data_IF_737435952605
#
_entry.id   IF_737435952605
#
_cell.length_a   1.000
_cell.length_b   1.000
_cell.length_c   1.000
_cell.angle_alpha   90.00
_cell.angle_beta   90.00
_cell.angle_gamma   90.00
#
_symmetry.space_group_name_H-M   'P 1'
#
loop_
_entity.id
_entity.type
_entity.pdbx_description
1 polymer ?
#
# COMPACT_ATOMS: atom_id res chain seq x y z
N UNK A 1 5.81 -22.32 -2.51
CA UNK A 1 4.96 -21.03 -2.30
C UNK A 1 3.91 -20.16 -3.69
N UNK A 2 2.83 -19.99 -3.08
CA UNK A 2 2.00 -18.85 -4.00
C UNK A 2 2.40 -17.61 -3.96
N UNK A 3 2.22 -17.08 -5.18
CA UNK A 3 2.74 -15.93 -5.16
C UNK A 3 1.63 -14.53 -5.08
N UNK A 4 1.33 -13.85 -4.25
CA UNK A 4 0.51 -12.33 -4.31
C UNK A 4 0.54 -11.48 -4.87
N UNK A 5 1.48 -11.07 -5.42
CA UNK A 5 2.00 -9.56 -6.35
C UNK A 5 3.05 -10.46 -7.08
N UNK A 6 3.07 -10.54 -8.17
CA UNK A 6 3.59 -10.78 -9.51
C UNK A 6 4.16 -9.47 -10.09
N UNK A 7 5.57 -9.06 -10.40
CA UNK A 7 5.96 -7.88 -11.63
C UNK A 7 6.10 -8.42 -12.73
N UNK A 8 5.86 -7.74 -13.96
CA UNK A 8 6.35 -8.32 -15.25
C UNK A 8 7.18 -6.94 -16.21
N UNK A 9 8.56 -6.58 -16.10
CA UNK A 9 8.85 -5.43 -16.98
C UNK A 9 8.32 -4.30 -16.15
N UNK A 10 8.26 -4.09 -15.19
CA UNK A 10 8.11 -2.64 -14.54
C UNK A 10 8.55 -1.57 -14.88
N UNK A 11 8.30 -0.47 -15.47
CA UNK A 11 9.85 0.38 -16.03
C UNK A 11 8.39 1.60 -15.00
N UNK A 12 9.47 2.37 -14.83
CA UNK A 12 8.93 3.81 -14.65
C UNK A 12 9.71 4.89 -14.61
N UNK A 13 8.79 6.26 -15.01
CA UNK A 13 9.44 7.52 -14.95
C UNK A 13 8.86 8.84 -14.42
N UNK A 14 9.20 9.76 -13.89
CA UNK A 14 9.33 10.62 -13.56
C UNK A 14 10.14 11.72 -14.87
N UNK A 15 8.74 11.82 -15.24
CA UNK A 15 8.87 13.18 -17.08
C UNK A 15 10.40 12.25 -17.42
N UNK A 16 11.56 12.98 -18.02
CA UNK A 16 12.49 12.23 -18.42
C UNK A 16 13.26 10.93 -17.57
N UNK A 17 13.30 11.09 -15.81
CA UNK A 17 13.60 9.98 -15.15
C UNK A 17 13.60 8.84 -15.35
N UNK A 18 14.29 7.76 -16.09
CA UNK A 18 14.03 6.30 -15.47
C UNK A 18 14.10 5.80 -14.20
N UNK A 19 13.11 5.84 -13.39
CA UNK A 19 13.14 5.67 -12.14
C UNK A 19 13.41 3.91 -11.72
N UNK A 20 11.80 2.95 -12.34
CA UNK A 20 12.14 2.01 -12.11
C UNK A 20 12.23 1.30 -13.26
N UNK A 21 13.94 0.18 -13.32
CA UNK A 21 14.01 -0.30 -14.81
C UNK A 21 13.97 -1.46 -14.86
N UNK A 22 12.95 -1.62 -15.04
CA UNK A 22 12.62 -3.42 -15.75
C UNK A 22 12.25 -4.41 -14.82
N UNK A 23 11.74 -4.19 -13.55
CA UNK A 23 11.51 -4.82 -12.65
C UNK A 23 10.52 -5.77 -12.71
N UNK A 24 10.75 -7.44 -12.47
CA UNK A 24 10.52 -8.43 -12.48
C UNK A 24 10.71 -9.16 -11.34
N UNK A 25 9.79 -9.07 -10.85
CA UNK A 25 10.05 -10.54 -9.37
C UNK A 25 8.59 -10.22 -8.70
N UNK A 26 8.31 -11.70 -7.96
CA UNK A 26 7.39 -12.31 -7.45
C UNK A 26 7.38 -12.05 -5.85
N UNK A 27 6.28 -11.57 -5.08
CA UNK A 27 6.21 -11.57 -3.54
C UNK A 27 4.99 -12.43 -3.26
N UNK A 28 5.45 -13.40 -2.26
CA UNK A 28 5.02 -14.46 -1.86
C UNK A 28 3.92 -14.39 -1.00
N UNK A 29 2.78 -15.42 -0.85
CA UNK A 29 1.45 -14.73 0.29
C UNK A 29 2.01 -15.13 1.22
N UNK A 30 1.74 -14.94 2.69
CA UNK A 30 2.08 -15.03 4.11
C UNK A 30 3.52 -14.84 4.09
N UNK A 31 4.17 -14.32 3.56
CA UNK A 31 5.43 -13.85 3.94
C UNK A 31 6.32 -12.35 3.97
N UNK A 32 6.97 -12.50 4.37
CA UNK A 32 7.87 -10.86 4.99
C UNK A 32 8.59 -11.05 3.63
N UNK A 33 8.86 -10.00 2.82
CA UNK A 33 9.50 -9.62 1.48
C UNK A 33 10.51 -8.02 1.88
N UNK A 34 11.67 -8.35 2.07
CA UNK A 34 12.59 -7.02 1.93
C UNK A 34 13.12 -6.69 0.93
N UNK A 35 13.13 -5.29 1.03
CA UNK A 35 13.80 -4.81 -0.27
C UNK A 35 15.33 -3.94 0.45
N UNK A 36 15.81 -4.59 -0.08
CA UNK A 36 17.43 -3.94 0.41
C UNK A 36 18.35 -3.07 -0.76
N UNK A 37 18.88 -2.01 -0.58
CA UNK A 37 19.68 -1.21 -1.72
C UNK A 37 20.19 0.41 -0.52
N UNK A 38 21.01 0.50 -1.48
CA UNK A 38 21.22 2.28 -1.20
C UNK A 38 19.96 3.02 -1.46
N UNK A 39 20.42 4.25 -0.67
CA UNK A 39 19.35 5.46 -0.85
C UNK A 39 19.65 5.96 -2.43
N UNK A 40 18.05 6.24 -3.06
CA UNK A 40 17.89 6.85 -4.11
C UNK A 40 18.11 5.47 -5.55
N UNK A 41 17.78 4.48 -4.99
CA UNK A 41 18.08 3.19 -5.57
C UNK A 41 16.66 2.52 -6.06
N UNK A 42 15.40 3.25 -5.29
CA UNK A 42 14.07 3.03 -6.10
C UNK A 42 13.02 2.28 -5.56
N UNK A 43 13.34 2.03 -4.34
CA UNK A 43 13.02 1.05 -3.07
C UNK A 43 11.37 1.65 -2.86
N UNK A 44 11.29 2.94 -3.13
CA UNK A 44 10.14 3.18 -1.96
C UNK A 44 9.11 4.26 -3.40
N UNK A 45 9.88 4.12 -4.38
CA UNK A 45 9.10 3.92 -5.82
C UNK A 45 8.48 2.75 -5.84
N UNK A 46 8.95 1.84 -5.99
CA UNK A 46 8.65 0.55 -6.34
C UNK A 46 7.51 0.11 -5.19
N UNK A 47 7.67 0.50 -3.86
CA UNK A 47 6.66 0.39 -3.09
C UNK A 47 5.73 0.66 -3.15
N UNK A 48 5.52 2.33 -3.81
CA UNK A 48 4.29 3.03 -3.92
C UNK A 48 3.15 2.33 -5.30
N UNK A 49 4.15 1.60 -6.18
CA UNK A 49 3.33 1.23 -7.24
C UNK A 49 2.49 0.03 -6.58
N UNK A 50 2.76 -0.44 -5.75
CA UNK A 50 1.82 -1.66 -5.60
C UNK A 50 0.14 -1.62 -5.34
N UNK A 51 -0.22 -0.16 -4.78
CA UNK A 51 -1.25 -0.02 -4.24
C UNK A 51 -1.17 1.63 -5.22
N UNK A 52 -0.64 1.64 -6.30
CA UNK A 52 -0.87 3.05 -7.25
C UNK A 52 -0.76 4.59 -6.11
N UNK A 53 -0.05 4.08 -5.75
CA UNK A 53 0.13 6.14 -4.39
C UNK A 53 1.07 6.55 -6.09
N UNK A 54 1.64 6.36 -6.62
CA UNK A 54 2.59 6.77 -7.62
C UNK A 54 1.10 7.51 -9.06
N UNK A 55 0.22 7.23 -8.71
CA UNK A 55 -0.99 7.95 -9.63
C UNK A 55 -1.04 9.35 -8.75
N UNK A 56 -0.58 9.57 -7.48
CA UNK A 56 -0.83 11.07 -7.16
C UNK A 56 0.29 12.14 -7.58
N UNK A 57 1.48 11.20 -8.33
CA UNK A 57 2.81 12.24 -8.71
C UNK A 57 2.08 12.73 -9.95
N UNK A 58 2.27 13.50 -10.53
CA UNK A 58 2.29 14.54 -11.66
C UNK A 58 3.41 13.77 -12.39
N UNK A 59 3.44 13.42 -13.66
CA UNK A 59 4.19 13.32 -15.09
C UNK A 59 5.07 11.80 -14.77
N UNK A 60 4.12 11.00 -14.27
CA UNK A 60 4.39 9.78 -13.86
C UNK A 60 4.26 8.68 -14.85
N UNK A 61 4.80 7.87 -15.64
CA UNK A 61 4.50 6.90 -16.68
C UNK A 61 4.82 5.57 -16.13
N UNK A 62 4.28 4.52 -16.21
CA UNK A 62 4.68 3.47 -15.55
C UNK A 62 4.34 2.29 -16.78
N UNK A 63 4.81 1.32 -17.30
CA UNK A 63 5.18 0.36 -18.17
C UNK A 63 4.74 -1.06 -17.71
N UNK A 64 4.86 -1.88 -18.27
CA UNK A 64 4.84 -3.58 -17.80
C UNK A 64 3.50 -3.72 -17.04
N UNK A 65 3.53 -5.04 -15.87
CA UNK A 65 2.14 -5.16 -15.24
C UNK A 65 2.45 -5.61 -13.94
N UNK A 66 1.65 -5.24 -13.52
CA UNK A 66 1.72 -5.76 -12.18
C UNK A 66 0.45 -6.45 -11.82
N UNK A 67 0.76 -7.46 -11.14
CA UNK A 67 -0.51 -8.56 -11.16
C UNK A 67 -0.62 -9.02 -9.44
N UNK A 68 -2.13 -8.74 -9.02
CA UNK A 68 -2.43 -8.75 -7.39
C UNK A 68 -3.42 -9.93 -7.67
N UNK A 69 -2.88 -10.96 -7.50
CA UNK A 69 -3.79 -12.54 -6.97
C UNK A 69 -4.53 -12.47 -8.82
N UNK A 70 -3.92 -12.35 -9.89
CA UNK A 70 -3.40 -12.63 -10.71
C UNK A 70 -4.12 -11.02 -11.66
N UNK A 71 -4.40 -10.69 -11.24
CA UNK A 71 -5.37 -9.41 -12.05
C UNK A 71 -4.30 -8.41 -12.03
N UNK A 72 -4.44 -7.68 -13.19
CA UNK A 72 -3.63 -6.64 -13.47
C UNK A 72 -4.20 -5.10 -12.51
N UNK A 73 -3.76 -4.77 -11.37
CA UNK A 73 -3.86 -3.04 -10.56
C UNK A 73 -3.97 -2.21 -11.54
N UNK A 74 -3.46 -2.30 -12.61
CA UNK A 74 -3.56 -0.93 -13.43
C UNK A 74 -4.25 -0.79 -14.58
N UNK A 75 -5.69 -2.02 -14.48
CA UNK A 75 -6.05 -1.51 -15.78
C UNK A 75 -7.51 -0.82 -15.15
N UNK A 76 -7.83 0.19 -16.56
CA UNK A 76 -8.80 1.23 -15.89
C UNK A 76 -10.53 0.50 -15.28
N UNK A 77 -10.31 -0.58 -15.26
CA UNK A 77 -11.76 -0.93 -14.47
C UNK A 77 -11.58 -1.29 -12.84
N UNK A 78 -10.20 -1.14 -12.26
CA UNK A 78 -9.62 -1.24 -11.27
C UNK A 78 -10.13 -0.04 -10.21
N UNK A 79 -10.95 -0.04 -9.41
CA UNK A 79 -10.86 0.56 -8.30
C UNK A 79 -10.28 0.87 -7.32
N UNK A 80 -9.52 1.68 -7.41
CA UNK A 80 -8.18 2.19 -6.40
C UNK A 80 -8.18 1.95 -5.28
N UNK A 81 -9.68 2.65 -4.64
CA UNK A 81 -10.32 2.74 -3.05
C UNK A 81 -10.27 1.39 -3.02
N UNK A 82 -10.88 0.51 -3.50
CA UNK A 82 -10.93 -1.09 -3.32
C UNK A 82 -9.51 -1.83 -3.00
N UNK A 83 -8.26 -1.14 -3.89
CA UNK A 83 -7.23 -1.54 -4.36
C UNK A 83 -6.68 -1.60 -2.99
N UNK A 84 -6.76 0.43 -2.21
CA UNK A 84 -5.51 0.94 -1.17
C UNK A 84 -6.19 -0.16 0.01
N UNK A 85 -8.10 -0.77 0.21
CA UNK A 85 -8.10 -0.94 1.21
C UNK A 85 -7.30 -2.83 1.31
N UNK A 86 -7.07 -3.17 0.45
CA UNK A 86 -6.49 -4.27 0.42
C UNK A 86 -4.94 -4.04 0.33
N UNK A 87 -4.19 -3.51 -0.28
CA UNK A 87 -3.18 -2.97 0.34
C UNK A 87 -2.36 -1.87 0.81
N UNK A 88 -2.57 -1.93 2.41
CA UNK A 88 -2.08 -0.73 2.96
C UNK A 88 -0.16 -0.40 3.00
N UNK A 89 -0.32 1.26 3.28
CA UNK A 89 1.04 1.71 3.44
C UNK A 89 1.44 2.51 4.68
N UNK A 90 2.33 1.84 5.53
CA UNK A 90 2.97 2.37 6.30
C UNK A 90 3.85 3.35 6.22
N UNK A 91 4.02 4.71 5.99
CA UNK A 91 4.96 6.04 5.67
C UNK A 91 6.16 5.91 6.56
N UNK A 92 7.12 6.27 6.00
CA UNK A 92 7.97 6.80 6.67
C UNK A 92 7.89 7.57 8.11
N UNK A 93 6.85 8.62 7.86
CA UNK A 93 6.90 9.77 8.59
C UNK A 93 5.68 9.89 9.15
N UNK A 94 5.33 10.04 10.27
CA UNK A 94 4.05 9.62 11.07
C UNK A 94 2.72 10.84 10.29
N UNK A 95 1.85 10.51 10.11
CA UNK A 95 0.80 11.31 9.41
C UNK A 95 -0.29 11.40 10.23
N UNK A 96 -0.77 11.65 11.22
CA UNK A 96 -1.72 11.55 11.56
C UNK A 96 -3.09 12.63 11.47
N UNK A 97 -4.06 12.45 11.21
CA UNK A 97 -5.14 13.51 11.22
C UNK A 97 -5.48 14.02 12.66
N UNK A 98 -5.66 15.46 12.59
CA UNK A 98 -5.81 16.05 14.17
C UNK A 98 -7.37 16.13 14.44
N UNK A 99 -7.15 14.48 15.18
CA UNK A 99 -8.45 13.85 15.99
C UNK A 99 -8.19 12.84 16.80
N UNK A 100 -8.59 12.47 17.72
CA UNK A 100 -7.93 11.33 18.13
C UNK A 100 -7.37 9.73 18.08
N UNK A 101 -6.87 9.45 18.75
CA UNK A 101 -6.19 7.89 18.54
C UNK A 101 -7.23 7.16 18.03
N UNK A 102 -8.50 6.90 18.63
CA UNK A 102 -9.35 6.51 18.14
C UNK A 102 -10.04 6.71 17.12
N UNK A 103 -10.18 7.51 16.39
CA UNK A 103 -10.61 8.62 15.40
C UNK A 103 -9.77 8.32 13.99
N UNK A 104 -8.60 8.11 14.59
CA UNK A 104 -7.74 7.75 13.54
C UNK A 104 -7.82 6.63 13.17
N UNK A 105 -8.02 5.65 14.14
CA UNK A 105 -7.69 4.31 13.38
C UNK A 105 -9.32 3.79 13.05
N UNK A 106 -10.54 4.23 13.55
CA UNK A 106 -11.60 4.17 13.31
C UNK A 106 -12.44 4.47 11.61
N UNK A 107 -10.75 5.85 11.14
CA UNK A 107 -11.71 6.77 9.81
C UNK A 107 -11.56 5.65 8.97
N UNK A 108 -10.47 5.05 8.47
CA UNK A 108 -10.96 3.82 7.35
C UNK A 108 -12.05 3.13 7.25
N UNK A 109 -12.38 2.34 8.33
CA UNK A 109 -13.21 1.48 8.96
C UNK A 109 -14.76 2.41 8.24
N UNK A 110 -14.78 3.49 8.85
CA UNK A 110 -16.15 4.60 8.63
C UNK A 110 -16.24 4.76 7.34
N UNK A 111 -14.95 4.94 6.56
CA UNK A 111 -15.02 5.23 4.87
C UNK A 111 -15.56 4.10 4.49
N UNK A 112 -15.47 2.96 4.89
CA UNK A 112 -15.78 1.66 4.16
C UNK A 112 -16.95 1.43 4.98
N UNK A 113 -17.99 2.06 5.19
CA UNK A 113 -19.51 2.00 5.86
C UNK A 113 -19.82 1.42 6.91
N UNK A 114 -18.33 0.95 7.99
CA UNK A 114 -18.55 0.62 9.10
C UNK A 114 -19.10 1.63 10.39
N UNK A 115 -20.26 1.38 10.68
CA UNK A 115 -21.17 2.33 11.34
C UNK A 115 -21.21 1.96 13.06
N UNK A 116 -21.55 0.51 13.48
CA UNK A 116 -21.40 0.08 14.70
C UNK A 116 -20.38 0.43 15.61
N UNK A 117 -21.12 1.01 16.70
CA UNK A 117 -20.08 1.70 17.35
C UNK A 117 -19.02 0.59 17.96
N UNK A 118 -19.54 -0.44 18.82
CA UNK A 118 -19.40 -2.35 18.85
C UNK A 118 -18.10 -2.78 17.97
N UNK A 119 -18.74 -2.48 16.42
CA UNK A 119 -17.63 -2.92 15.78
C UNK A 119 -16.09 -2.03 15.90
N UNK A 120 -16.82 -0.86 15.52
CA UNK A 120 -15.22 -0.20 15.78
C UNK A 120 -14.42 -0.07 17.14
N UNK A 121 -14.71 -0.12 18.73
CA UNK A 121 -14.21 -0.51 19.43
C UNK A 121 -13.57 -1.99 19.39
N UNK A 122 -14.28 -3.03 18.66
CA UNK A 122 -13.40 -3.65 18.45
C UNK A 122 -12.17 -4.02 17.70
N UNK A 123 -12.32 -3.28 16.27
CA UNK A 123 -11.34 -3.17 15.74
C UNK A 123 -10.13 -2.17 15.87
N UNK A 124 -10.65 -0.79 16.63
CA UNK A 124 -9.61 -0.28 17.62
C UNK A 124 -8.55 -1.18 18.41
N UNK A 125 -9.54 -1.78 19.22
CA UNK A 125 -8.60 -2.91 20.10
C UNK A 125 -7.62 -3.37 19.80
N UNK A 126 -8.44 -3.93 18.89
CA UNK A 126 -7.61 -5.29 17.80
C UNK A 126 -6.46 -5.18 17.18
N UNK A 127 -6.64 -3.12 16.62
CA UNK A 127 -5.52 -2.80 15.67
C UNK A 127 -4.11 -2.19 16.74
N UNK A 128 -4.78 -1.60 17.79
CA UNK A 128 -3.56 -1.14 18.80
C UNK A 128 -3.12 -2.46 19.32
N UNK A 129 -3.43 -3.14 19.55
CA UNK A 129 -2.94 -4.86 19.87
C UNK A 129 -1.74 -5.09 19.09
N UNK A 130 -2.43 -5.45 17.50
CA UNK A 130 -1.91 -5.68 16.79
C UNK A 130 -0.11 -5.14 16.66
N UNK A 131 -0.65 -3.42 16.95
CA UNK A 131 0.45 -2.83 16.74
C UNK A 131 1.83 -2.82 18.03
N UNK A 132 1.32 -3.54 18.78
CA UNK A 132 2.19 -3.55 20.25
C UNK A 132 1.61 -1.83 21.24
N UNK A 133 0.56 -1.73 20.62
CA UNK A 133 0.38 -0.54 21.36
C UNK A 133 -0.79 -0.13 22.18
N UNK A 134 -1.51 -1.24 22.71
CA UNK A 134 -2.76 -0.87 23.90
C UNK A 134 -2.06 -0.23 24.78
N UNK A 135 -1.03 -1.00 25.68
CA UNK A 135 -0.94 -0.70 26.75
C UNK A 135 -0.28 0.96 26.72
N UNK A 136 0.13 1.62 26.15
CA UNK A 136 0.31 2.61 25.79
C UNK A 136 -0.57 3.63 25.71
N UNK A 137 -1.58 4.08 25.20
CA UNK A 137 -2.51 4.40 25.23
C UNK A 137 -3.71 4.87 25.63
#
# INVERSE_FOLDING_TARGET
METKITTKNVNLYYGANHALKDVTLDIYENKITAFIGPSGCGKSTFLKTLNRMNDLVPNVKIEGEILLDGENIYDPKVDTTLLRKKIGMVFQQPNPFPMSIYDNIAYGPRIHGIRSKAQLDEIVERSLRGAALWDEV
#
